data_IF_261983704424
#
_entry.id   IF_261983704424
#
_cell.length_a   1.000
_cell.length_b   1.000
_cell.length_c   1.000
_cell.angle_alpha   90.00
_cell.angle_beta   90.00
_cell.angle_gamma   90.00
#
_symmetry.space_group_name_H-M   'P 1'
#
loop_
_entity.id
_entity.type
_entity.pdbx_description
1 polymer ?
#
# COMPACT_ATOMS: atom_id res chain seq x y z
N UNK A 1 -26.46 -21.39 13.08
CA UNK A 1 -25.97 -21.26 11.71
C UNK A 1 -25.37 -20.24 10.94
N UNK A 2 -26.51 -19.60 10.96
CA UNK A 2 -26.39 -17.80 9.64
C UNK A 2 -24.72 -17.14 10.57
N UNK A 3 -24.98 -17.20 11.97
CA UNK A 3 -23.31 -16.60 12.07
C UNK A 3 -21.88 -17.16 11.78
N UNK A 4 -22.01 -18.11 11.48
CA UNK A 4 -21.01 -18.78 10.97
C UNK A 4 -20.41 -18.50 9.20
N UNK A 5 -21.30 -18.50 8.15
CA UNK A 5 -21.08 -17.69 7.20
C UNK A 5 -20.69 -16.32 7.37
N UNK A 6 -21.47 -15.33 8.06
CA UNK A 6 -21.11 -13.73 8.32
C UNK A 6 -19.41 -13.86 8.39
N UNK A 7 -18.91 -14.37 9.30
CA UNK A 7 -17.94 -14.53 10.08
C UNK A 7 -16.72 -14.64 8.71
N UNK A 8 -16.95 -16.04 8.07
CA UNK A 8 -16.13 -16.12 6.89
C UNK A 8 -16.23 -14.84 6.00
N UNK A 9 -17.05 -14.21 5.75
CA UNK A 9 -17.34 -13.12 4.48
C UNK A 9 -16.74 -11.80 5.19
N UNK A 10 -17.02 -11.68 5.77
CA UNK A 10 -15.93 -10.66 7.05
C UNK A 10 -14.28 -11.17 6.65
N UNK A 11 -14.15 -12.37 7.01
CA UNK A 11 -12.73 -12.45 7.05
C UNK A 11 -12.36 -12.82 5.93
N UNK A 12 -12.70 -12.97 4.47
CA UNK A 12 -12.21 -13.05 3.27
C UNK A 12 -12.05 -11.79 2.81
N UNK A 13 -13.64 -10.92 3.37
CA UNK A 13 -13.29 -9.33 2.92
C UNK A 13 -12.08 -8.81 3.21
N UNK A 14 -11.92 -8.90 4.54
CA UNK A 14 -10.87 -8.34 5.51
C UNK A 14 -9.36 -8.76 4.68
N UNK A 15 -9.28 -10.11 4.38
CA UNK A 15 -7.61 -10.96 3.27
C UNK A 15 -7.99 -9.66 2.10
N UNK A 16 -9.18 -9.76 1.38
CA UNK A 16 -8.96 -9.05 0.17
C UNK A 16 -8.90 -7.37 -0.07
N UNK A 17 -9.13 -7.03 0.97
CA UNK A 17 -8.62 -5.70 1.28
C UNK A 17 -7.35 -5.33 2.07
N UNK A 18 -6.75 -6.50 2.62
CA UNK A 18 -5.58 -6.66 3.00
C UNK A 18 -4.31 -6.37 2.12
N UNK A 19 -4.35 -7.45 0.95
CA UNK A 19 -4.08 -7.97 -0.26
C UNK A 19 -3.92 -6.53 -1.11
N UNK A 20 -4.71 -5.73 -1.36
CA UNK A 20 -4.88 -4.90 -2.44
C UNK A 20 -4.15 -3.71 -1.70
N UNK A 21 -3.89 -3.12 0.06
CA UNK A 21 -3.24 -2.53 0.72
C UNK A 21 -1.60 -2.87 0.28
N UNK A 22 -1.52 -3.95 0.46
CA UNK A 22 0.09 -4.18 0.85
C UNK A 22 0.95 -4.73 -1.05
N UNK A 23 -0.47 -4.63 -1.78
CA UNK A 23 0.53 -4.02 -3.27
C UNK A 23 0.44 -2.79 -3.30
N UNK A 24 -0.34 -1.67 -2.95
CA UNK A 24 -0.04 -0.53 -3.07
C UNK A 24 1.38 -0.20 -2.38
N UNK A 25 1.68 -0.47 -1.20
CA UNK A 25 2.62 -0.48 -0.68
C UNK A 25 3.77 -1.05 -0.87
N UNK A 26 3.82 -2.30 -1.80
CA UNK A 26 4.50 -2.85 -2.19
C UNK A 26 5.31 -1.76 -3.74
N UNK A 27 3.91 -0.99 -4.32
CA UNK A 27 4.20 -0.52 -5.62
C UNK A 27 5.18 0.48 -5.20
N UNK A 28 5.00 1.65 -4.60
CA UNK A 28 5.28 2.46 -3.67
C UNK A 28 7.08 2.41 -3.26
N UNK A 29 7.24 0.93 -2.78
CA UNK A 29 8.92 0.52 -2.65
C UNK A 29 9.21 0.61 -3.72
N UNK A 30 8.56 -0.53 -4.84
CA UNK A 30 8.99 -0.29 -6.43
C UNK A 30 9.63 0.72 -6.76
N UNK A 31 8.92 2.12 -6.57
CA UNK A 31 8.62 3.43 -7.38
C UNK A 31 10.12 3.65 -6.51
N UNK A 32 10.06 3.79 -5.32
CA UNK A 32 11.39 4.28 -4.93
C UNK A 32 12.80 3.83 -5.32
N UNK A 33 12.50 2.55 -5.19
CA UNK A 33 13.88 1.54 -5.24
C UNK A 33 14.06 1.18 -6.37
N UNK A 34 13.59 1.04 -8.22
CA UNK A 34 13.60 0.68 -9.07
C UNK A 34 14.15 1.67 -9.89
N UNK A 35 12.63 2.49 -10.15
CA UNK A 35 12.57 4.41 -10.85
C UNK A 35 13.23 4.92 -10.57
N UNK A 36 13.55 5.32 -8.86
CA UNK A 36 14.13 6.12 -8.38
C UNK A 36 15.78 6.18 -8.69
N UNK A 37 16.32 4.56 -8.53
CA UNK A 37 17.32 4.55 -8.78
C UNK A 37 18.26 4.16 -10.56
N UNK A 38 17.42 3.64 -11.30
CA UNK A 38 17.44 3.92 -12.45
C UNK A 38 17.87 5.24 -13.22
N UNK A 39 16.69 5.90 -12.44
CA UNK A 39 16.70 7.52 -13.16
C UNK A 39 17.80 8.19 -12.55
N UNK A 40 18.59 8.10 -11.58
CA UNK A 40 20.07 8.54 -10.58
C UNK A 40 20.83 8.08 -11.77
N UNK A 41 21.00 6.90 -12.16
CA UNK A 41 22.36 6.31 -12.96
C UNK A 41 21.88 6.58 -14.23
N UNK A 42 20.67 7.46 -14.77
CA UNK A 42 20.77 8.04 -16.22
C UNK A 42 21.16 9.62 -16.14
N UNK A 43 21.36 10.00 -14.91
CA UNK A 43 21.25 11.56 -14.56
C UNK A 43 20.09 12.53 -14.29
N UNK A 44 18.99 11.81 -14.10
CA UNK A 44 17.99 12.62 -14.50
C UNK A 44 17.69 12.54 -12.70
N UNK A 45 18.22 13.65 -12.05
CA UNK A 45 18.58 13.56 -10.85
C UNK A 45 16.97 14.05 -10.13
N UNK A 46 16.61 15.49 -10.49
CA UNK A 46 15.28 16.09 -10.26
C UNK A 46 14.12 14.95 -10.66
N UNK A 47 13.64 14.16 -11.53
CA UNK A 47 12.82 13.43 -11.70
C UNK A 47 13.32 11.75 -10.45
N UNK A 48 14.16 11.98 -10.24
CA UNK A 48 14.25 10.45 -9.15
C UNK A 48 14.13 11.33 -7.96
N UNK A 49 14.15 12.55 -7.80
CA UNK A 49 13.57 12.85 -6.47
C UNK A 49 12.03 13.03 -6.09
N UNK A 50 11.64 13.22 -7.17
CA UNK A 50 10.09 13.05 -7.07
C UNK A 50 9.63 11.73 -7.17
N UNK A 51 10.10 10.90 -7.96
CA UNK A 51 9.87 9.52 -8.22
C UNK A 51 9.72 8.42 -6.52
N UNK A 52 10.91 8.92 -6.23
CA UNK A 52 10.94 8.50 -4.86
C UNK A 52 10.18 9.23 -3.74
N UNK A 53 9.33 10.54 -4.10
CA UNK A 53 8.68 10.76 -3.32
C UNK A 53 7.17 10.72 -3.07
N UNK A 54 6.49 9.85 -4.76
CA UNK A 54 5.18 8.99 -5.09
C UNK A 54 5.54 8.51 -4.17
N UNK A 55 6.63 7.53 -4.75
CA UNK A 55 6.69 5.90 -3.78
C UNK A 55 6.60 5.82 -2.44
N UNK A 56 6.98 6.83 -1.74
CA UNK A 56 6.94 7.36 -0.41
C UNK A 56 5.95 7.55 0.21
N UNK A 57 5.20 8.45 -0.78
CA UNK A 57 3.67 9.10 -0.60
C UNK A 57 2.26 7.51 -0.66
N UNK A 58 3.07 6.85 -1.64
CA UNK A 58 1.77 5.71 -2.26
C UNK A 58 1.90 4.16 -0.45
N UNK A 59 3.48 4.30 0.01
CA UNK A 59 3.96 3.94 0.82
C UNK A 59 2.79 4.20 2.22
N UNK A 60 2.90 5.87 2.51
CA UNK A 60 2.30 6.35 3.43
C UNK A 60 0.38 6.27 3.39
N UNK A 61 0.18 5.94 1.94
CA UNK A 61 -1.27 6.13 1.79
C UNK A 61 -1.59 4.78 1.99
N UNK A 62 -0.93 3.32 1.60
CA UNK A 62 -1.29 2.48 1.88
C UNK A 62 -1.41 1.93 3.25
N UNK A 63 -0.52 2.31 4.06
CA UNK A 63 -0.19 2.30 5.58
C UNK A 63 -1.54 2.95 6.43
N UNK A 64 -1.85 4.55 6.17
CA UNK A 64 -2.47 5.17 6.87
C UNK A 64 -4.07 4.32 6.33
N UNK A 65 -4.41 3.84 5.04
CA UNK A 65 -5.51 2.78 4.87
C UNK A 65 -5.57 1.56 5.93
N UNK A 66 -4.39 1.12 6.32
CA UNK A 66 -4.87 0.20 6.94
C UNK A 66 -4.72 0.42 8.10
N UNK A 67 -4.12 1.31 8.99
CA UNK A 67 -4.53 1.70 10.02
C UNK A 67 -5.90 1.81 10.46
N UNK A 68 -6.61 2.67 9.29
CA UNK A 68 -8.42 3.56 8.63
C UNK A 68 -8.97 2.17 9.32
N UNK A 69 -8.88 0.90 8.17
CA UNK A 69 -9.42 -0.37 8.08
C UNK A 69 -9.58 -0.39 9.99
N UNK A 70 -8.07 -0.80 10.59
CA UNK A 70 -7.91 -1.37 12.20
C UNK A 70 -8.98 -0.49 12.75
N UNK A 71 -8.73 0.97 12.95
CA UNK A 71 -9.34 1.54 13.87
C UNK A 71 -11.16 1.13 13.41
N UNK A 72 -11.97 1.48 12.13
CA UNK A 72 -13.34 1.27 12.03
C UNK A 72 -13.80 -0.52 12.47
N UNK A 73 -12.77 -0.95 12.22
CA UNK A 73 -13.12 -2.03 12.68
C UNK A 73 -13.27 -2.75 14.50
N UNK A 74 -12.59 -1.43 15.19
CA UNK A 74 -12.63 -1.45 16.49
C UNK A 74 -13.97 -1.06 17.30
N UNK A 75 -14.77 -0.10 16.36
CA UNK A 75 -16.06 0.46 16.70
C UNK A 75 -16.71 -0.36 16.72
#
# INVERSE_FOLDING_TARGET
>A
MAAGIFRVIVVGYSFLTFDRMLVIVISGLVTVFMEGRLMARLGLYRESVWAKAIGWFLVAAGIGAWVLVNLWNRF
#
